data_IF_833391701040
#
_entry.id   IF_833391701040
#
_cell.length_a   1.000
_cell.length_b   1.000
_cell.length_c   1.000
_cell.angle_alpha   90.00
_cell.angle_beta   90.00
_cell.angle_gamma   90.00
#
_symmetry.space_group_name_H-M   'P 1'
#
loop_
_entity.id
_entity.type
_entity.pdbx_description
1 polymer ?
#
# COMPACT_ATOMS: atom_id res chain seq x y z
N UNK A 1 -22.60 -4.19 -0.30
CA UNK A 1 -21.45 -4.17 1.43
C UNK A 1 -21.29 -5.28 1.91
N UNK A 2 -19.64 -4.84 2.25
CA UNK A 2 -19.53 -6.69 2.75
C UNK A 2 -19.20 -5.35 4.20
N UNK A 3 -19.32 -6.23 5.14
CA UNK A 3 -19.15 -6.12 6.85
C UNK A 3 -18.04 -7.15 7.09
N UNK A 4 -17.14 -6.55 7.70
CA UNK A 4 -16.07 -7.63 7.94
C UNK A 4 -16.53 -7.69 9.66
N UNK A 5 -16.80 -8.84 9.97
CA UNK A 5 -17.21 -9.11 11.23
C UNK A 5 -15.59 -9.16 12.39
N UNK A 6 -15.97 -7.85 13.61
CA UNK A 6 -15.05 -8.15 14.40
C UNK A 6 -14.06 -6.74 14.18
N UNK A 7 -14.65 -5.83 13.06
CA UNK A 7 -13.67 -4.95 12.37
C UNK A 7 -14.61 -3.64 12.20
N UNK A 8 -14.00 -2.51 12.41
CA UNK A 8 -15.39 -1.07 12.65
C UNK A 8 -14.90 -0.65 11.03
N UNK A 9 -15.18 -1.81 9.92
CA UNK A 9 -14.41 -1.18 8.91
C UNK A 9 -15.84 -2.03 7.70
N UNK A 10 -16.31 -1.01 6.88
CA UNK A 10 -17.28 -2.22 6.10
C UNK A 10 -16.48 -1.18 4.55
N UNK A 11 -16.30 -2.10 3.71
CA UNK A 11 -16.77 -2.16 2.06
C UNK A 11 -17.83 -1.84 1.41
N UNK A 12 -17.94 -0.78 0.62
CA UNK A 12 -18.68 -0.64 -0.30
C UNK A 12 -18.38 -0.55 -1.83
N UNK A 13 -19.12 -1.05 -2.46
CA UNK A 13 -19.16 -1.14 -3.77
C UNK A 13 -19.95 -1.07 -5.13
N UNK A 14 -20.07 -0.21 -6.15
CA UNK A 14 -20.75 0.00 -7.51
C UNK A 14 -22.02 1.12 -6.54
N UNK A 15 -21.81 2.02 -5.54
CA UNK A 15 -22.23 3.13 -5.28
C UNK A 15 -21.88 4.37 -5.92
N UNK A 16 -23.30 4.91 -6.42
CA UNK A 16 -23.14 6.00 -6.91
C UNK A 16 -22.62 7.14 -6.29
N UNK A 17 -22.12 8.59 -6.51
CA UNK A 17 -21.09 9.46 -5.76
C UNK A 17 -22.68 10.42 -5.05
N UNK A 18 -23.80 10.19 -5.71
CA UNK A 18 -25.05 10.95 -5.28
C UNK A 18 -25.51 10.30 -4.22
N UNK A 19 -25.73 9.04 -3.95
CA UNK A 19 -25.88 8.83 -2.83
C UNK A 19 -25.42 7.75 -1.97
N UNK A 20 -24.17 8.20 -1.48
CA UNK A 20 -23.28 7.46 -1.11
C UNK A 20 -22.94 8.05 0.55
N UNK A 21 -23.56 9.70 0.45
CA UNK A 21 -23.31 10.26 1.93
C UNK A 21 -24.60 9.64 2.32
N UNK A 22 -26.06 9.92 1.78
CA UNK A 22 -27.49 9.48 2.27
C UNK A 22 -26.59 7.40 2.70
N UNK A 23 -26.03 7.05 1.94
CA UNK A 23 -25.98 5.78 2.67
C UNK A 23 -25.77 5.64 3.49
N UNK A 24 -24.54 6.30 3.71
CA UNK A 24 -23.38 6.34 4.75
C UNK A 24 -24.03 6.88 6.34
N UNK A 25 -24.88 8.13 6.16
CA UNK A 25 -25.53 8.67 7.71
C UNK A 25 -26.57 7.26 7.74
N UNK A 26 -27.13 6.75 6.84
CA UNK A 26 -28.02 5.83 7.08
C UNK A 26 -27.49 4.62 7.93
N UNK A 27 -26.14 3.88 7.18
CA UNK A 27 -25.30 3.16 7.93
C UNK A 27 -24.60 3.53 9.17
N UNK A 28 -24.54 4.71 9.70
CA UNK A 28 -24.19 5.37 10.92
C UNK A 28 -25.33 5.22 11.95
N UNK A 29 -26.23 5.79 11.49
CA UNK A 29 -27.56 5.74 12.10
C UNK A 29 -27.84 3.79 12.48
N UNK A 30 -27.73 3.01 12.22
CA UNK A 30 -28.33 1.79 11.87
C UNK A 30 -26.76 0.89 13.05
N UNK A 31 -25.72 1.60 12.84
CA UNK A 31 -24.57 0.92 13.37
C UNK A 31 -24.51 1.44 14.77
N UNK A 32 -25.14 2.67 15.18
CA UNK A 32 -24.41 3.16 16.14
C UNK A 32 -23.35 3.86 16.01
N UNK A 33 -22.87 4.56 14.60
CA UNK A 33 -21.06 4.83 14.65
C UNK A 33 -21.28 6.63 15.20
N UNK A 34 -21.06 7.53 15.59
CA UNK A 34 -21.39 8.66 15.34
C UNK A 34 -20.29 9.06 14.31
N UNK A 35 -19.05 8.73 13.49
CA UNK A 35 -18.62 9.51 12.70
C UNK A 35 -18.40 8.38 11.72
N UNK A 36 -18.16 8.41 10.28
CA UNK A 36 -17.26 7.94 9.59
C UNK A 36 -16.21 8.20 9.06
N UNK A 37 -15.12 7.66 8.27
CA UNK A 37 -13.88 8.16 8.02
C UNK A 37 -13.90 7.51 6.40
N UNK A 38 -13.63 7.83 5.25
CA UNK A 38 -13.06 7.79 3.74
C UNK A 38 -11.96 7.30 3.90
N UNK A 39 -11.69 5.25 3.50
CA UNK A 39 -9.87 5.13 3.43
C UNK A 39 -10.02 5.14 2.24
N UNK A 40 -9.20 6.29 1.12
CA UNK A 40 -8.24 6.33 0.14
C UNK A 40 -7.82 4.78 -0.91
N UNK A 41 -8.51 3.45 -0.28
CA UNK A 41 -7.79 2.73 -0.55
C UNK A 41 -9.55 1.80 -1.58
N UNK A 42 -8.93 1.73 -2.48
CA UNK A 42 -9.94 1.21 -4.19
C UNK A 42 -9.13 -0.04 -4.53
N UNK A 43 -10.03 -0.97 -5.65
CA UNK A 43 -9.38 -2.22 -6.16
C UNK A 43 -10.71 -2.86 -6.76
N UNK A 44 -9.95 -3.59 -7.31
CA UNK A 44 -11.02 -5.04 -7.83
C UNK A 44 -10.93 -5.84 -7.00
N UNK A 45 -10.05 -6.91 -6.52
CA UNK A 45 -9.91 -7.61 -5.28
C UNK A 45 -10.32 -7.24 -4.01
N UNK A 46 -11.67 -7.97 -3.67
CA UNK A 46 -11.98 -7.97 -2.66
C UNK A 46 -11.14 -8.10 -0.79
N UNK A 47 -10.45 -9.59 -2.15
CA UNK A 47 -9.59 -10.46 -0.85
C UNK A 47 -7.89 -8.88 -0.04
N UNK A 48 -7.87 -8.57 -1.45
CA UNK A 48 -6.49 -7.89 -1.53
C UNK A 48 -6.75 -6.36 -0.59
N UNK A 49 -8.14 -6.11 -0.80
CA UNK A 49 -8.50 -4.78 0.09
C UNK A 49 -8.70 -5.13 1.52
N UNK A 50 -8.94 -6.31 1.73
CA UNK A 50 -9.18 -6.37 3.43
C UNK A 50 -7.95 -6.97 3.81
N UNK A 51 -6.87 -7.35 2.84
CA UNK A 51 -5.52 -8.17 3.44
C UNK A 51 -4.88 -6.72 3.40
N UNK A 52 -5.26 -5.58 2.83
CA UNK A 52 -4.05 -4.52 3.21
C UNK A 52 -4.87 -3.66 4.65
N UNK A 53 -5.97 -3.60 4.48
CA UNK A 53 -6.56 -2.88 5.84
C UNK A 53 -6.82 -3.50 6.72
N UNK A 54 -6.89 -4.82 7.08
CA UNK A 54 -6.07 -5.78 8.08
C UNK A 54 -5.34 -6.05 8.34
N UNK A 55 -4.29 -5.99 8.09
CA UNK A 55 -3.18 -6.48 8.28
C UNK A 55 -1.76 -5.57 7.85
N UNK A 56 -2.23 -3.83 8.03
CA UNK A 56 -1.15 -3.44 7.45
C UNK A 56 0.00 -3.28 8.59
N UNK A 57 0.29 -3.30 9.84
CA UNK A 57 1.54 -3.49 10.84
C UNK A 57 2.28 -4.97 10.18
N UNK A 58 1.86 -5.79 9.67
CA UNK A 58 2.05 -7.42 9.46
C UNK A 58 2.60 -7.51 7.96
N UNK A 59 2.62 -6.32 6.83
CA UNK A 59 2.76 -6.55 5.55
C UNK A 59 4.60 -6.24 5.22
N UNK A 60 4.44 -6.47 3.93
CA UNK A 60 6.16 -6.30 3.18
C UNK A 60 6.89 -7.41 3.90
N UNK A 61 8.30 -7.22 4.85
CA UNK A 61 9.32 -7.99 5.73
C UNK A 61 8.31 -8.58 6.43
N UNK A 62 7.52 -7.88 7.25
CA UNK A 62 7.20 -8.59 8.38
C UNK A 62 5.64 -9.93 8.08
N UNK A 63 5.65 -10.03 7.03
CA UNK A 63 4.50 -10.87 6.59
C UNK A 63 4.89 -12.22 6.63
N UNK A 64 5.88 -12.48 6.97
CA UNK A 64 6.40 -13.91 7.33
C UNK A 64 6.32 -14.20 8.84
N UNK A 65 5.74 -13.14 9.53
CA UNK A 65 5.65 -13.28 11.10
C UNK A 65 3.98 -13.74 10.81
N UNK A 66 3.10 -12.85 10.27
CA UNK A 66 1.70 -13.33 10.03
C UNK A 66 1.54 -14.55 9.95
N UNK A 67 2.43 -14.96 8.57
CA UNK A 67 2.06 -16.51 8.51
C UNK A 67 3.08 -17.67 9.15
N UNK A 68 2.96 -17.31 10.32
CA UNK A 68 4.20 -18.12 11.34
C UNK A 68 5.38 -18.80 10.93
N UNK A 69 6.00 -18.53 9.99
CA UNK A 69 7.20 -18.62 9.24
C UNK A 69 8.22 -18.40 9.95
N UNK A 70 8.69 -17.28 10.97
CA UNK A 70 9.50 -17.09 11.57
C UNK A 70 9.58 -17.79 12.76
N UNK A 71 8.56 -17.69 13.60
CA UNK A 71 8.07 -18.30 14.62
C UNK A 71 7.47 -19.55 15.11
N UNK A 72 8.25 -20.89 14.94
CA UNK A 72 7.75 -21.99 15.24
C UNK A 72 7.46 -22.18 16.47
N UNK A 73 6.17 -22.77 16.71
CA UNK A 73 5.80 -23.76 18.04
C UNK A 73 6.90 -24.36 18.49
N UNK A 74 7.46 -23.81 19.94
CA UNK A 74 8.19 -24.37 20.13
C UNK A 74 7.87 -25.98 21.11
N UNK A 75 6.82 -26.34 21.37
CA UNK A 75 6.29 -27.70 21.70
C UNK A 75 6.52 -28.41 20.19
N UNK A 76 6.55 -27.83 18.87
CA UNK A 76 6.32 -28.74 17.62
C UNK A 76 7.91 -28.81 17.43
N UNK A 77 9.16 -29.48 18.55
CA UNK A 77 9.92 -29.76 18.24
C UNK A 77 10.78 -30.27 17.06
N UNK A 78 10.45 -29.98 15.87
CA UNK A 78 10.83 -30.57 14.91
C UNK A 78 12.37 -30.18 14.68
N UNK A 79 13.07 -31.48 14.57
CA UNK A 79 14.88 -31.40 14.62
C UNK A 79 14.65 -31.00 12.84
N UNK A 80 15.22 -29.28 13.13
CA UNK A 80 15.24 -28.80 11.73
C UNK A 80 16.92 -29.31 11.49
N UNK A 81 16.50 -30.45 10.70
CA UNK A 81 17.97 -30.46 9.73
C UNK A 81 18.57 -29.68 8.88
N UNK A 82 19.66 -29.18 9.15
CA UNK A 82 20.50 -28.05 8.55
C UNK A 82 20.74 -28.76 7.54
N UNK A 83 20.13 -28.29 6.30
CA UNK A 83 20.19 -28.58 5.01
C UNK A 83 21.37 -28.24 4.60
N UNK A 84 22.66 -28.83 4.17
CA UNK A 84 23.89 -28.70 4.08
C UNK A 84 23.89 -27.57 2.65
N UNK A 85 23.53 -26.35 2.21
CA UNK A 85 23.33 -26.76 0.65
C UNK A 85 24.76 -26.27 0.24
N UNK A 86 25.17 -27.50 -1.03
CA UNK A 86 25.55 -27.20 -2.12
C UNK A 86 25.60 -25.92 -2.73
N UNK A 87 26.71 -25.27 -2.78
CA UNK A 87 27.35 -24.23 -3.45
C UNK A 87 28.08 -24.92 -4.66
N UNK A 88 27.36 -25.18 -5.74
CA UNK A 88 27.55 -25.28 -7.42
C UNK A 88 26.96 -24.12 -8.25
N UNK A 89 28.04 -23.61 -8.56
CA UNK A 89 27.60 -23.27 -10.23
C UNK A 89 28.25 -21.39 -9.63
N UNK A 90 29.73 -21.56 -9.29
CA UNK A 90 29.94 -19.76 -9.89
C UNK A 90 29.97 -19.42 -11.42
N UNK A 91 28.86 -18.64 -11.50
CA UNK A 91 28.94 -17.41 -12.53
C UNK A 91 28.98 -16.54 -12.08
N UNK A 92 29.75 -15.06 -12.39
CA UNK A 92 29.71 -14.25 -11.98
C UNK A 92 28.30 -13.15 -12.03
N UNK A 93 27.12 -13.37 -12.96
CA UNK A 93 26.11 -12.80 -12.84
C UNK A 93 25.44 -13.62 -11.81
N UNK A 94 25.42 -14.65 -10.88
CA UNK A 94 25.08 -15.11 -10.01
C UNK A 94 24.33 -13.88 -8.35
N UNK A 95 25.96 -13.37 -8.60
CA UNK A 95 26.14 -12.99 -7.05
C UNK A 95 25.12 -11.25 -7.30
N UNK A 96 25.15 -10.68 -7.91
CA UNK A 96 24.87 -9.42 -8.03
C UNK A 96 23.46 -9.97 -8.25
N UNK A 97 23.02 -10.89 -8.81
CA UNK A 97 21.63 -11.50 -8.85
C UNK A 97 20.65 -11.67 -7.37
N UNK A 98 21.88 -12.47 -6.60
CA UNK A 98 21.85 -12.83 -5.32
C UNK A 98 21.65 -11.06 -4.10
N UNK A 99 22.44 -10.65 -4.53
CA UNK A 99 22.05 -8.69 -4.06
C UNK A 99 21.24 -8.76 -4.28
N UNK A 100 20.87 -8.43 -5.35
CA UNK A 100 18.92 -7.71 -5.57
C UNK A 100 18.35 -8.44 -5.30
N UNK A 101 18.00 -9.74 -5.13
CA UNK A 101 17.39 -10.54 -4.74
C UNK A 101 17.49 -10.04 -3.07
N UNK A 102 17.91 -10.98 -2.26
CA UNK A 102 18.05 -10.04 -0.90
C UNK A 102 17.84 -9.11 -0.54
N UNK A 103 17.78 -7.87 -0.97
CA UNK A 103 17.53 -6.53 -1.19
C UNK A 103 15.89 -5.90 -1.35
N UNK A 104 15.80 -6.93 -2.53
CA UNK A 104 14.06 -7.07 -2.73
C UNK A 104 13.28 -7.67 -1.46
N UNK A 105 14.10 -8.98 -1.07
CA UNK A 105 13.42 -9.38 0.21
C UNK A 105 13.40 -9.11 1.41
N UNK A 106 14.68 -7.65 1.86
CA UNK A 106 14.19 -6.87 2.61
C UNK A 106 12.97 -6.05 2.95
N UNK A 107 12.91 -5.18 1.89
CA UNK A 107 12.11 -4.25 1.35
C UNK A 107 10.58 -4.72 1.12
N UNK A 108 10.59 -5.70 0.69
CA UNK A 108 9.27 -6.59 0.20
C UNK A 108 8.62 -7.78 0.74
N UNK A 109 9.69 -8.56 1.54
CA UNK A 109 9.43 -9.43 1.63
C UNK A 109 9.41 -10.65 0.73
N UNK A 110 9.68 -11.74 1.60
CA UNK A 110 9.40 -13.46 0.64
C UNK A 110 8.09 -13.52 0.33
N UNK A 111 6.81 -13.44 0.83
CA UNK A 111 5.54 -13.76 0.46
C UNK A 111 4.90 -12.76 -0.38
N UNK A 112 3.71 -13.40 -1.07
CA UNK A 112 3.30 -13.02 -2.19
C UNK A 112 2.93 -11.54 -1.59
N UNK A 113 2.81 -10.19 -2.04
CA UNK A 113 2.62 -9.22 -2.03
C UNK A 113 0.76 -8.89 -2.31
N UNK A 114 -0.13 -8.31 -1.20
CA UNK A 114 -1.78 -7.95 -1.91
C UNK A 114 -1.62 -7.28 -3.10
N UNK A 115 -3.09 -7.23 -3.96
CA UNK A 115 -2.73 -6.40 -4.87
C UNK A 115 -3.60 -5.15 -4.88
N UNK A 116 -2.29 -4.12 -5.25
CA UNK A 116 -2.96 -2.63 -5.32
C UNK A 116 -2.83 -2.21 -7.01
N UNK A 117 -3.88 -2.14 -7.45
CA UNK A 117 -3.85 -1.52 -8.94
C UNK A 117 -3.34 -0.31 -9.17
N UNK A 118 -3.59 0.57 -8.79
CA UNK A 118 -3.70 2.01 -8.50
C UNK A 118 -2.89 2.69 -7.18
N UNK A 119 -1.76 3.44 -7.48
CA UNK A 119 -0.67 4.39 -6.51
C UNK A 119 -0.07 5.19 -7.20
N UNK A 120 -0.88 6.64 -6.64
CA UNK A 120 -0.38 7.65 -6.72
C UNK A 120 0.54 8.78 -6.08
N UNK A 121 1.70 8.82 -6.14
CA UNK A 121 2.32 9.73 -4.97
C UNK A 121 2.33 11.37 -5.31
N UNK A 122 2.46 12.05 -4.61
CA UNK A 122 2.16 13.85 -5.07
C UNK A 122 3.51 14.23 -4.41
N UNK A 123 3.93 14.90 -4.93
CA UNK A 123 5.63 15.60 -4.14
C UNK A 123 5.36 17.21 -4.06
N UNK A 124 5.45 17.88 -3.17
CA UNK A 124 5.26 19.24 -3.02
C UNK A 124 6.33 19.74 -2.38
N UNK A 125 7.13 20.65 -2.90
CA UNK A 125 8.49 20.94 -2.53
C UNK A 125 8.61 22.44 -2.89
N UNK A 126 9.07 22.93 -2.08
CA UNK A 126 9.80 24.76 -2.24
C UNK A 126 10.82 24.90 -3.27
N UNK A 127 10.67 25.32 -4.44
CA UNK A 127 11.83 25.86 -4.93
C UNK A 127 12.59 27.00 -4.32
N UNK A 128 13.81 27.04 -4.22
CA UNK A 128 14.91 27.45 -2.94
C UNK A 128 15.23 29.05 -3.03
N UNK A 129 14.70 29.23 -4.34
CA UNK A 129 14.81 30.81 -4.99
C UNK A 129 13.44 31.54 -5.07
N UNK A 130 12.21 30.78 -4.71
CA UNK A 130 10.85 31.51 -5.23
C UNK A 130 9.84 31.00 -4.44
N UNK A 131 9.05 31.79 -3.67
CA UNK A 131 8.19 31.13 -3.03
C UNK A 131 6.79 30.17 -3.68
N UNK A 132 7.34 29.86 -4.97
CA UNK A 132 6.40 28.88 -5.52
C UNK A 132 6.57 27.19 -5.14
N UNK A 133 5.67 26.69 -4.97
CA UNK A 133 5.40 25.08 -4.79
C UNK A 133 5.29 24.66 -5.69
N UNK A 134 6.84 23.48 -6.21
CA UNK A 134 6.89 22.86 -7.31
C UNK A 134 6.09 21.48 -7.10
N UNK A 135 4.89 20.99 -7.66
CA UNK A 135 4.38 19.63 -7.72
C UNK A 135 4.88 18.76 -8.98
N UNK A 136 4.83 17.78 -8.33
CA UNK A 136 5.58 16.49 -9.11
C UNK A 136 4.54 15.27 -8.69
N UNK A 137 3.72 14.79 -9.59
CA UNK A 137 2.83 13.67 -9.43
C UNK A 137 3.27 12.41 -10.47
N UNK A 138 3.14 11.57 -9.31
CA UNK A 138 3.61 10.01 -9.96
C UNK A 138 2.40 9.12 -9.88
N UNK A 139 2.04 8.52 -11.08
CA UNK A 139 0.88 7.57 -10.91
C UNK A 139 1.25 6.36 -11.33
N UNK A 140 0.97 4.79 -10.49
CA UNK A 140 1.52 3.87 -10.74
C UNK A 140 0.33 2.98 -11.06
N UNK A 141 0.38 2.21 -12.08
CA UNK A 141 -0.65 1.45 -12.40
C UNK A 141 -0.89 0.23 -12.84
N UNK A 142 -0.81 -1.07 -12.97
CA UNK A 142 -0.82 -2.38 -13.12
C UNK A 142 -1.99 -3.13 -12.47
N UNK A 143 -1.41 -4.65 -12.94
CA UNK A 143 -2.29 -5.33 -12.41
C UNK A 143 -1.68 -5.67 -10.87
N UNK A 144 -0.59 -5.32 -9.81
CA UNK A 144 -0.34 -5.16 -9.01
C UNK A 144 0.91 -4.12 -8.69
N UNK A 145 0.74 -2.93 -8.04
CA UNK A 145 1.74 -1.93 -8.25
C UNK A 145 3.25 -2.41 -7.78
N UNK A 146 2.73 -2.97 -6.23
CA UNK A 146 3.72 -3.83 -5.68
C UNK A 146 4.45 -5.14 -5.75
N UNK A 147 4.14 -5.20 -6.49
CA UNK A 147 4.75 -6.73 -7.15
C UNK A 147 5.52 -6.74 -8.40
N UNK A 148 5.28 -5.56 -9.34
CA UNK A 148 5.28 -4.55 -10.53
C UNK A 148 6.79 -3.94 -9.52
N UNK A 149 7.25 -3.13 -8.82
CA UNK A 149 8.69 -2.29 -8.15
C UNK A 149 9.04 -3.49 -7.52
N UNK A 150 8.78 -5.00 -6.98
CA UNK A 150 9.79 -5.64 -6.70
C UNK A 150 10.33 -6.43 -7.76
N UNK A 151 9.69 -6.42 -8.84
CA UNK A 151 10.27 -7.15 -10.24
C UNK A 151 11.38 -5.89 -10.98
N UNK A 152 10.78 -4.80 -10.54
CA UNK A 152 11.73 -3.52 -11.66
C UNK A 152 13.23 -2.93 -10.55
N UNK A 153 13.13 -3.73 -9.39
CA UNK A 153 14.91 -4.16 -8.61
C UNK A 153 14.88 -5.55 -8.69
N UNK A 154 14.44 -6.23 -9.06
CA UNK A 154 14.82 -7.41 -9.24
C UNK A 154 15.78 -7.59 -10.83
N UNK A 155 15.66 -6.93 -11.61
CA UNK A 155 15.84 -6.85 -12.92
C UNK A 155 16.98 -5.72 -12.65
N UNK A 156 17.06 -5.24 -11.94
CA UNK A 156 17.98 -4.26 -11.41
C UNK A 156 17.68 -2.59 -12.15
N UNK A 157 16.36 -2.40 -12.33
CA UNK A 157 15.72 -1.42 -12.86
C UNK A 157 15.63 -0.16 -12.45
N UNK A 158 15.79 -0.44 -11.06
CA UNK A 158 15.63 0.41 -10.36
C UNK A 158 16.78 0.29 -8.64
N UNK A 159 17.33 1.70 -8.68
CA UNK A 159 18.59 1.50 -8.04
C UNK A 159 17.63 1.68 -6.10
N UNK A 160 18.31 1.06 -5.27
CA UNK A 160 18.15 0.55 -3.89
C UNK A 160 19.44 1.88 -3.06
N UNK A 161 18.61 2.84 -2.04
CA UNK A 161 17.61 2.21 -1.60
C UNK A 161 16.03 3.28 -2.24
N UNK A 162 15.02 2.58 -2.05
CA UNK A 162 13.82 2.85 -2.39
C UNK A 162 13.35 4.04 -1.85
N UNK A 163 12.81 4.95 -2.02
CA UNK A 163 11.48 5.96 -1.33
C UNK A 163 11.18 5.15 -0.13
N UNK A 164 10.98 5.78 0.69
CA UNK A 164 10.34 5.61 2.20
C UNK A 164 8.92 5.26 1.61
N UNK A 165 8.22 6.11 0.91
CA UNK A 165 6.94 6.29 0.30
C UNK A 165 6.58 4.78 -0.53
N UNK A 166 7.36 4.54 -1.06
CA UNK A 166 7.57 3.39 -1.71
C UNK A 166 7.61 2.04 -0.94
N UNK A 167 8.79 1.65 -0.26
CA UNK A 167 8.49 0.61 0.72
C UNK A 167 7.49 0.93 1.13
N UNK A 168 6.83 1.57 2.19
CA UNK A 168 5.75 1.76 3.14
C UNK A 168 4.14 1.57 2.41
N UNK A 169 4.18 1.08 0.71
CA UNK A 169 3.22 1.10 0.15
C UNK A 169 1.96 0.17 0.08
N UNK A 170 2.35 -1.39 0.59
CA UNK A 170 1.51 -2.00 1.47
C UNK A 170 1.28 -1.58 2.96
N UNK A 171 2.06 -1.23 3.62
CA UNK A 171 1.37 -0.89 4.89
C UNK A 171 0.72 0.42 5.18
N UNK A 172 0.85 1.22 3.68
CA UNK A 172 0.09 2.54 4.10
C UNK A 172 -1.45 2.39 3.55
N UNK A 173 -2.12 1.08 3.17
CA UNK A 173 -3.03 0.77 2.69
C UNK A 173 -3.89 1.70 2.54
N UNK A 174 -3.04 2.75 1.59
CA UNK A 174 -3.92 4.00 0.42
C UNK A 174 -3.31 3.77 -0.81
N UNK A 175 -4.28 3.99 -1.64
CA UNK A 175 -3.93 4.61 -3.29
C UNK A 175 -3.20 5.45 -3.15
N UNK A 176 -3.04 7.28 -2.51
CA UNK A 176 -3.11 7.93 -2.24
C UNK A 176 -2.25 8.92 -1.14
N UNK A 177 -0.53 9.31 -1.60
CA UNK A 177 -0.04 9.45 -0.65
C UNK A 177 0.46 11.06 -0.96
N UNK A 178 0.39 12.03 0.29
CA UNK A 178 1.35 12.98 -0.02
C UNK A 178 2.49 13.46 0.84
N UNK A 179 3.71 14.00 -0.22
CA UNK A 179 4.79 13.99 0.48
C UNK A 179 4.96 15.79 0.45
N UNK A 180 5.43 16.51 1.66
CA UNK A 180 5.45 17.69 1.78
C UNK A 180 6.81 17.85 2.45
N UNK A 181 7.88 18.53 1.82
CA UNK A 181 9.31 18.92 2.34
C UNK A 181 10.31 17.93 2.57
N UNK A 182 10.03 16.98 2.18
CA UNK A 182 10.61 15.32 2.66
C UNK A 182 9.62 14.69 3.83
N UNK A 183 8.64 15.18 4.79
CA UNK A 183 8.16 14.32 5.24
C UNK A 183 6.57 13.93 4.66
N UNK A 184 6.19 12.72 5.22
CA UNK A 184 5.14 12.21 4.92
C UNK A 184 3.49 12.89 5.79
N UNK A 185 2.87 13.72 5.03
CA UNK A 185 2.25 14.40 5.39
C UNK A 185 0.98 13.83 5.77
N UNK A 186 0.48 12.85 4.99
CA UNK A 186 -0.38 11.92 5.01
C UNK A 186 -1.56 12.08 3.53
N UNK A 187 -2.50 10.96 3.52
CA UNK A 187 -3.34 11.36 2.66
C UNK A 187 -3.94 12.52 1.88
N UNK A 188 -3.48 12.34 0.76
CA UNK A 188 -3.78 13.57 -0.26
C UNK A 188 -5.99 13.51 -0.44
N UNK A 189 -6.35 14.07 0.94
CA UNK A 189 -8.07 14.50 0.47
C UNK A 189 -8.16 15.26 -1.00
N UNK A 190 -8.39 14.82 -1.71
CA UNK A 190 -8.47 15.21 -2.97
C UNK A 190 -9.50 15.83 -2.80
N UNK A 191 -9.65 17.35 -3.12
CA UNK A 191 -10.64 18.19 -3.09
C UNK A 191 -10.92 17.82 -4.96
N UNK A 192 -12.18 16.94 -5.11
CA UNK A 192 -12.32 17.06 -6.31
C UNK A 192 -13.83 18.04 -6.49
N UNK A 193 -13.92 18.98 -7.14
CA UNK A 193 -14.64 19.86 -7.97
C UNK A 193 -15.71 20.26 -7.05
N UNK A 194 -15.50 21.63 -6.14
CA UNK A 194 -16.39 22.64 -6.40
C UNK A 194 -16.11 23.63 -6.86
N UNK A 195 -16.39 23.20 -8.21
CA UNK A 195 -17.17 24.59 -9.28
C UNK A 195 -18.35 24.52 -10.41
N UNK A 196 -18.69 25.79 -9.83
CA UNK A 196 -20.03 25.98 -10.57
C UNK A 196 -21.53 25.74 -9.89
N UNK A 197 -21.92 26.80 -8.75
CA UNK A 197 -23.22 27.48 -8.74
C UNK A 197 -23.32 28.46 -7.70
N UNK A 198 -22.26 29.43 -7.98
CA UNK A 198 -23.11 30.51 -7.41
C UNK A 198 -23.05 31.96 -8.64
N UNK A 199 -23.89 31.91 -9.34
CA UNK A 199 -24.63 32.72 -10.56
C UNK A 199 -26.43 32.68 -10.92
N UNK A 200 -26.82 33.23 -10.16
CA UNK A 200 -28.42 33.73 -10.06
C UNK A 200 -29.15 32.77 -8.59
N UNK A 201 -29.10 34.02 -7.59
CA UNK A 201 -30.62 34.75 -7.26
C UNK A 201 -30.34 36.12 -7.27
N UNK A 202 -31.25 36.75 -7.71
CA UNK A 202 -31.05 37.90 -7.77
C UNK A 202 -32.41 38.16 -6.90
#
# INVERSE_FOLDING_TARGET
MVRCPLTPCAILAGVKKLHLTTILDALCLTVGCSQWRDMELCGRSLSSLLDLMLNQASQGPYSAYRLNQKDPNPLLAVRRKRSRHHQGGSSTDSETDKRLKAAAESVFGTNPLPKLEKFTFKIEAPLAETEELISCSVKLSGSSVAQGLKQCVLSGAVGLPLPGVLTALTSSASNSVLVQEGCLVGHTHSPADNDENQHNRT
#
